data_IF_599125901759
#
_entry.id   IF_599125901759
#
_cell.length_a   1.000
_cell.length_b   1.000
_cell.length_c   1.000
_cell.angle_alpha   90.00
_cell.angle_beta   90.00
_cell.angle_gamma   90.00
#
_symmetry.space_group_name_H-M   'P 1'
#
loop_
_entity.id
_entity.type
_entity.pdbx_description
1 polymer ?
#
# COMPACT_ATOMS: atom_id res chain seq x y z
N UNK A 1 24.25 6.92 3.28
CA UNK A 1 22.82 7.66 2.57
C UNK A 1 21.66 6.42 2.06
N UNK A 2 21.92 4.50 3.05
CA UNK A 2 21.87 3.79 2.34
C UNK A 2 20.12 3.08 3.18
N UNK A 3 19.38 3.25 3.74
CA UNK A 3 18.54 2.51 4.17
C UNK A 3 16.98 3.06 3.95
N UNK A 4 16.46 4.10 3.59
CA UNK A 4 15.29 4.34 3.08
C UNK A 4 14.94 4.17 1.32
N UNK A 5 15.82 3.15 1.01
CA UNK A 5 15.62 2.65 0.13
C UNK A 5 15.08 1.12 0.42
N UNK A 6 14.98 0.68 1.33
CA UNK A 6 14.19 -0.71 1.37
C UNK A 6 13.18 -0.18 1.54
N UNK A 7 11.85 0.81 1.88
CA UNK A 7 10.74 0.66 1.79
C UNK A 7 9.90 1.32 0.47
N UNK A 8 10.94 1.80 -0.99
CA UNK A 8 10.44 1.81 -2.08
C UNK A 8 10.70 0.70 -2.79
N UNK A 9 10.19 -0.72 -2.15
CA UNK A 9 9.62 -1.96 -2.71
C UNK A 9 8.15 -1.32 -3.75
N UNK A 10 8.55 -0.66 -4.31
CA UNK A 10 6.54 -0.07 -4.80
C UNK A 10 5.85 -1.27 -5.63
N UNK A 11 5.31 -1.32 -4.62
CA UNK A 11 3.90 -2.41 -4.97
C UNK A 11 3.57 -1.99 -6.42
N UNK A 12 3.23 -3.28 -7.66
CA UNK A 12 2.50 -2.81 -8.41
C UNK A 12 1.13 -2.52 -8.76
N UNK A 13 0.51 -2.54 -7.82
CA UNK A 13 -0.88 -1.68 -7.16
C UNK A 13 -0.87 -0.78 -6.56
N UNK A 14 -0.76 0.25 -7.02
CA UNK A 14 -0.65 1.79 -6.95
C UNK A 14 -1.03 2.20 -5.72
N UNK A 15 -2.15 2.02 -5.35
CA UNK A 15 -2.92 2.22 -4.08
C UNK A 15 -1.89 2.07 -2.80
N UNK A 16 -1.68 0.90 -2.80
CA UNK A 16 -0.56 0.08 -2.00
C UNK A 16 1.00 0.74 -1.21
N UNK A 17 1.43 2.09 -2.60
CA UNK A 17 2.01 2.90 -2.07
C UNK A 17 1.95 4.01 -1.38
N UNK A 18 0.52 4.25 -1.12
CA UNK A 18 0.15 5.25 -0.26
C UNK A 18 -0.91 4.99 0.66
N UNK A 19 -0.15 5.01 1.82
CA UNK A 19 -1.38 5.31 2.97
C UNK A 19 -2.80 5.07 3.39
N UNK A 20 -3.30 6.23 2.77
CA UNK A 20 -4.72 6.78 2.70
C UNK A 20 -5.80 5.47 1.80
N UNK A 21 -5.03 5.57 0.69
CA UNK A 21 -5.64 4.33 -0.12
C UNK A 21 -5.61 2.88 -0.06
N UNK A 22 -5.05 1.95 0.16
CA UNK A 22 -5.35 0.75 0.17
C UNK A 22 -6.30 0.25 0.74
N UNK A 23 -6.80 -1.18 0.48
CA UNK A 23 -7.78 -1.41 1.15
C UNK A 23 -7.90 -3.23 0.86
N UNK A 24 -8.53 -4.10 1.47
CA UNK A 24 -8.68 -5.79 1.66
C UNK A 24 -7.70 -6.17 1.70
N UNK A 25 -6.89 -7.00 0.59
CA UNK A 25 -5.28 -7.47 0.80
C UNK A 25 -4.22 -6.42 0.32
N UNK A 26 -4.79 -5.22 -0.73
CA UNK A 26 -3.86 -4.42 -1.03
C UNK A 26 -3.13 -3.74 0.66
N UNK A 27 -3.74 -3.40 1.55
CA UNK A 27 -3.52 -3.00 3.04
C UNK A 27 -2.70 -3.87 3.74
N UNK A 28 -2.59 -5.16 3.44
CA UNK A 28 -1.91 -6.28 4.14
C UNK A 28 -0.30 -5.47 4.02
N UNK A 29 0.11 -4.83 4.75
CA UNK A 29 2.08 -4.56 4.77
C UNK A 29 1.94 -3.44 4.36
N UNK A 30 0.48 -2.63 3.88
CA UNK A 30 0.90 -1.09 3.57
C UNK A 30 0.32 -0.43 4.65
N UNK A 31 -0.87 -0.87 4.80
CA UNK A 31 -1.72 0.39 6.15
C UNK A 31 -2.89 -0.74 6.77
N UNK A 32 -2.77 -1.53 8.01
CA UNK A 32 -3.70 -2.33 8.46
C UNK A 32 -5.24 -2.15 8.73
N UNK A 33 -5.45 -0.23 8.86
CA UNK A 33 -6.83 0.31 8.74
C UNK A 33 -7.34 -0.36 7.50
N UNK A 34 -6.61 -0.36 6.35
CA UNK A 34 -7.24 -0.70 4.86
C UNK A 34 -8.09 -1.83 5.22
N UNK A 35 -7.64 -2.90 5.80
CA UNK A 35 -8.29 -4.60 5.89
C UNK A 35 -10.08 -4.08 6.11
N UNK A 36 -10.20 -3.28 7.59
CA UNK A 36 -11.18 -2.94 8.30
C UNK A 36 -12.60 -2.23 7.13
N UNK A 37 -11.97 -1.31 5.92
CA UNK A 37 -12.52 -0.60 5.29
C UNK A 37 -13.82 -1.12 4.05
N UNK A 38 -12.73 -2.62 3.81
CA UNK A 38 -13.66 -3.06 2.58
C UNK A 38 -13.64 -5.03 3.47
N UNK A 39 -14.73 -5.32 3.56
CA UNK A 39 -14.46 -6.86 3.75
C UNK A 39 -14.02 -7.89 2.71
N UNK A 40 -13.66 -8.60 3.31
CA UNK A 40 -13.19 -9.90 1.83
C UNK A 40 -12.33 -10.70 2.02
N UNK A 41 -12.25 -12.11 1.35
CA UNK A 41 -11.52 -12.91 1.08
C UNK A 41 -10.86 -12.98 -0.25
N UNK A 42 -9.91 -12.33 0.15
CA UNK A 42 -8.52 -12.25 -1.12
C UNK A 42 -7.37 -12.56 -0.71
N UNK A 43 -6.39 -12.97 -2.25
CA UNK A 43 -4.80 -13.55 -1.96
C UNK A 43 -4.37 -12.88 -2.97
N UNK A 44 -2.84 -12.08 -2.58
CA UNK A 44 -2.39 -11.35 -3.46
C UNK A 44 -0.73 -11.77 -3.82
N UNK A 45 -0.34 -11.65 -4.51
CA UNK A 45 1.22 -11.62 -4.88
C UNK A 45 1.94 -10.71 -6.12
N UNK A 46 2.84 -10.32 -5.33
CA UNK A 46 3.74 -8.74 -5.57
C UNK A 46 5.26 -9.90 -5.97
N UNK A 47 5.66 -9.33 -7.17
CA UNK A 47 6.86 -9.44 -7.22
C UNK A 47 7.67 -8.45 -8.07
N UNK A 48 9.01 -7.51 -7.40
CA UNK A 48 9.64 -6.53 -8.13
C UNK A 48 11.22 -7.89 -7.80
N UNK A 49 12.29 -7.69 -8.58
CA UNK A 49 13.37 -8.62 -8.80
C UNK A 49 14.02 -8.43 -7.32
N UNK A 50 13.87 -7.52 -5.99
CA UNK A 50 14.54 -7.47 -5.08
C UNK A 50 13.62 -8.18 -3.79
N UNK A 51 11.87 -7.75 -4.47
CA UNK A 51 11.07 -8.39 -3.19
C UNK A 51 10.07 -9.13 -3.98
N UNK A 52 9.80 -10.15 -2.99
CA UNK A 52 8.12 -10.63 -3.25
C UNK A 52 7.63 -10.22 -2.50
N UNK A 53 6.26 -9.85 -2.26
CA UNK A 53 5.37 -10.14 -1.05
C UNK A 53 4.02 -10.99 -1.08
N UNK A 54 3.17 -11.50 -0.83
CA UNK A 54 2.19 -12.24 -1.22
C UNK A 54 1.50 -12.14 0.24
N UNK A 55 0.28 -12.19 -0.05
CA UNK A 55 -0.85 -12.73 1.42
C UNK A 55 -2.21 -12.73 1.44
N UNK A 56 -2.75 -12.86 2.09
CA UNK A 56 -4.56 -13.04 2.18
C UNK A 56 -5.12 -12.34 3.22
N UNK A 57 -6.18 -12.00 3.02
CA UNK A 57 -7.06 -11.44 4.08
C UNK A 57 -8.26 -12.45 4.10
N UNK A 58 -9.26 -12.51 4.81
CA UNK A 58 -10.16 -12.88 5.58
C UNK A 58 -10.92 -12.13 6.47
N UNK A 59 -12.00 -11.42 6.13
CA UNK A 59 -12.82 -10.25 6.63
C UNK A 59 -12.09 -9.22 6.91
N UNK A 60 -12.09 -9.16 8.30
CA UNK A 60 -11.48 -8.10 9.21
C UNK A 60 -9.65 -8.35 9.52
N UNK A 61 -9.47 -9.84 8.81
CA UNK A 61 -8.22 -10.23 9.30
C UNK A 61 -6.99 -10.38 7.60
N UNK A 62 -5.84 -10.07 7.96
CA UNK A 62 -4.88 -9.83 7.07
C UNK A 62 -3.41 -10.69 7.75
N UNK A 63 -2.81 -11.67 6.50
CA UNK A 63 -1.64 -12.31 6.85
C UNK A 63 -0.65 -11.71 5.38
N UNK A 64 0.44 -11.61 5.98
CA UNK A 64 1.40 -10.93 5.09
C UNK A 64 2.57 -11.27 5.21
N UNK A 65 3.86 -12.25 3.63
CA UNK A 65 4.99 -12.22 3.73
C UNK A 65 5.43 -11.21 2.76
N UNK A 66 6.37 -10.85 2.99
CA UNK A 66 7.67 -10.42 2.55
C UNK A 66 9.00 -10.90 2.50
N UNK A 67 9.62 -11.08 1.66
CA UNK A 67 11.00 -11.25 1.58
C UNK A 67 11.86 -10.91 0.53
N UNK A 68 12.69 -10.37 0.74
CA UNK A 68 13.98 -9.51 0.01
C UNK A 68 15.35 -10.70 0.25
N UNK A 69 16.63 -10.35 -0.22
CA UNK A 69 17.34 -11.38 -0.54
C UNK A 69 18.29 -11.36 1.37
N UNK A 70 17.69 -10.85 1.89
CA UNK A 70 18.56 -10.93 3.11
C UNK A 70 17.19 -10.92 4.58
N UNK A 71 16.14 -10.72 4.05
CA UNK A 71 15.26 -10.56 5.41
C UNK A 71 14.22 -10.65 4.88
N UNK A 72 13.26 -11.76 5.42
CA UNK A 72 11.99 -12.14 5.50
C UNK A 72 10.77 -11.94 6.67
N UNK A 73 10.06 -11.05 6.61
CA UNK A 73 8.85 -10.19 7.29
C UNK A 73 7.63 -11.16 6.97
N UNK A 74 7.02 -11.44 7.87
CA UNK A 74 5.52 -11.82 8.27
C UNK A 74 4.75 -11.04 9.30
N UNK A 75 3.67 -10.44 8.34
CA UNK A 75 2.77 -9.80 8.98
C UNK A 75 1.47 -10.31 9.48
N UNK A 76 0.79 -10.15 10.89
CA UNK A 76 -0.69 -10.72 11.02
C UNK A 76 -1.25 -8.85 11.07
N UNK A 77 -2.43 -8.80 10.78
CA UNK A 77 -2.99 -7.75 10.96
C UNK A 77 -4.34 -8.07 11.06
N UNK A 78 -4.92 -6.97 11.60
CA UNK A 78 -6.46 -6.34 11.25
C UNK A 78 -7.14 -5.45 11.60
N UNK A 79 -7.87 -5.34 10.87
CA UNK A 79 -8.75 -3.77 10.61
C UNK A 79 -10.12 -3.39 11.00
N UNK A 80 -10.52 -2.57 11.49
CA UNK A 80 -11.88 -2.44 11.84
C UNK A 80 -12.50 -1.14 11.55
N UNK A 81 -13.36 -0.78 10.59
CA UNK A 81 -14.27 0.44 10.21
C UNK A 81 -15.49 0.70 10.95
N UNK A 82 -14.57 2.46 11.82
CA UNK A 82 -15.43 2.62 13.03
C UNK A 82 -16.57 3.28 12.91
N UNK A 83 -17.54 3.28 13.67
CA UNK A 83 -19.27 4.02 12.67
C UNK A 83 -17.98 5.76 12.63
N UNK A 84 -18.98 5.46 10.98
CA UNK A 84 -18.62 7.35 10.19
C UNK A 84 -17.21 6.98 9.13
N UNK A 85 -16.36 8.09 8.99
CA UNK A 85 -15.09 8.20 8.27
C UNK A 85 -14.30 7.48 9.03
N UNK A 86 -13.59 7.20 9.81
CA UNK A 86 -12.46 6.94 10.28
C UNK A 86 -12.58 4.98 10.09
N UNK A 87 -11.35 4.42 9.60
CA UNK A 87 -10.98 2.97 10.53
C UNK A 87 -9.67 2.86 11.18
N UNK A 88 -9.35 1.70 11.55
CA UNK A 88 -8.44 1.66 12.57
C UNK A 88 -7.81 0.49 12.33
N UNK A 89 -6.77 0.00 12.04
CA UNK A 89 -5.87 -0.74 12.60
C UNK A 89 -4.46 -1.36 13.14
N UNK A 90 -4.03 -2.54 13.83
CA UNK A 90 -3.37 -3.09 14.08
C UNK A 90 -2.50 -4.04 13.36
N UNK A 91 -1.13 -4.09 13.20
CA UNK A 91 -0.72 -4.77 12.92
C UNK A 91 0.49 -5.67 13.72
N UNK A 92 1.15 -6.71 13.86
CA UNK A 92 2.12 -6.96 14.51
C UNK A 92 3.13 -8.10 12.82
N UNK A 93 4.12 -7.31 13.03
CA UNK A 93 5.43 -8.03 12.29
C UNK A 93 6.35 -8.84 13.00
N UNK A 94 6.92 -10.06 12.90
CA UNK A 94 7.32 -10.77 13.03
C UNK A 94 8.31 -11.60 12.06
N UNK A 95 9.60 -12.60 12.43
CA UNK A 95 10.96 -12.84 11.50
C UNK A 95 11.75 -12.32 11.79
N UNK A 96 12.31 -11.85 10.85
CA UNK A 96 13.50 -11.18 11.03
C UNK A 96 13.53 -9.58 11.62
N UNK A 97 12.19 -9.06 11.54
CA UNK A 97 12.08 -7.76 12.19
C UNK A 97 10.97 -8.49 13.26
N UNK A 98 10.90 -7.67 14.90
CA UNK A 98 9.45 -7.78 15.72
C UNK A 98 9.01 -6.28 15.94
N UNK A 99 7.91 -5.42 15.03
CA UNK A 99 7.21 -4.68 14.95
C UNK A 99 5.90 -4.79 15.63
N UNK A 100 5.48 -3.52 16.06
CA UNK A 100 3.88 -3.64 15.85
C UNK A 100 3.85 -1.84 15.39
N UNK A 101 2.28 -2.35 14.60
CA UNK A 101 1.86 -1.04 13.53
C UNK A 101 0.50 -0.90 14.17
N UNK A 102 0.74 0.57 14.08
CA UNK A 102 -0.75 1.55 13.91
C UNK A 102 -1.52 1.78 12.82
N UNK A 103 -2.52 1.33 12.01
CA UNK A 103 -2.71 2.19 11.34
C UNK A 103 -4.37 2.96 11.69
N UNK A 104 -4.37 4.12 10.76
CA UNK A 104 -5.59 4.90 10.91
C UNK A 104 -5.93 5.30 8.99
N UNK A 105 -7.02 5.11 8.78
CA UNK A 105 -7.53 5.98 7.59
C UNK A 105 -8.52 6.62 7.54
N UNK A 106 -9.01 7.54 7.06
CA UNK A 106 -10.52 8.71 7.33
C UNK A 106 -10.85 8.87 6.18
N UNK A 107 -11.98 8.34 5.63
CA UNK A 107 -12.36 8.54 4.75
C UNK A 107 -13.41 9.78 4.52
N UNK A 108 -13.49 11.15 4.36
CA UNK A 108 -13.81 12.49 4.82
C UNK A 108 -15.51 12.06 3.90
N UNK A 109 -15.11 12.04 2.66
CA UNK A 109 -16.40 11.65 1.71
C UNK A 109 -15.83 10.63 0.74
N UNK A 110 -16.56 10.53 -0.48
CA UNK A 110 -16.28 9.66 -1.59
C UNK A 110 -14.79 10.38 -2.59
N UNK A 111 -14.40 11.67 -2.34
CA UNK A 111 -13.23 12.44 -2.83
C UNK A 111 -11.96 11.77 -2.05
N UNK A 112 -11.99 12.12 -0.83
CA UNK A 112 -10.73 12.73 0.21
C UNK A 112 -10.59 11.64 1.49
N UNK A 113 -9.44 11.51 0.71
CA UNK A 113 -9.06 10.02 2.10
C UNK A 113 -7.68 10.77 3.11
N UNK A 114 -7.81 10.50 4.60
CA UNK A 114 -6.52 10.98 5.11
C UNK A 114 -5.98 9.55 5.25
N UNK A 115 -4.42 9.28 5.80
CA UNK A 115 -3.75 8.02 6.16
C UNK A 115 -3.44 8.30 6.94
N UNK A 116 -2.33 7.49 8.04
CA UNK A 116 -1.27 7.32 9.37
C UNK A 116 -1.32 6.18 9.22
N UNK A 117 0.17 6.29 9.71
CA UNK A 117 0.63 4.71 9.92
C UNK A 117 1.88 5.10 10.73
N UNK A 118 2.08 4.11 11.86
CA UNK A 118 3.38 4.20 13.04
C UNK A 118 3.52 2.92 13.11
N UNK A 119 5.20 2.52 13.43
CA UNK A 119 5.25 1.54 14.17
C UNK A 119 5.89 2.14 15.57
N UNK A 120 5.50 0.68 16.51
CA UNK A 120 6.03 0.68 17.73
C UNK A 120 7.19 0.50 18.49
N UNK A 121 8.05 0.99 17.72
CA UNK A 121 9.39 0.08 17.69
C UNK A 121 10.24 1.59 18.41
N UNK A 122 11.71 0.76 19.31
CA UNK A 122 12.72 2.10 19.14
C UNK A 122 12.94 3.01 18.09
N UNK A 123 12.83 2.38 16.80
CA UNK A 123 12.82 3.28 15.26
C UNK A 123 11.76 3.95 15.00
N UNK A 124 11.50 4.57 15.34
CA UNK A 124 9.83 5.78 15.02
C UNK A 124 10.18 6.08 13.20
N UNK A 125 9.25 5.01 12.36
CA UNK A 125 8.36 5.24 11.26
C UNK A 125 7.12 5.74 11.12
N UNK A 126 7.18 7.17 11.08
CA UNK A 126 5.67 7.59 10.43
C UNK A 126 5.37 7.78 9.22
N UNK A 127 3.99 7.40 8.56
CA UNK A 127 3.14 7.82 7.16
C UNK A 127 2.61 8.48 7.66
N UNK A 128 2.16 9.28 6.80
CA UNK A 128 0.86 10.40 6.81
C UNK A 128 0.95 10.70 5.48
N UNK A 129 -0.29 10.54 4.96
CA UNK A 129 -0.66 10.92 3.24
C UNK A 129 -2.27 10.96 3.34
N UNK A 130 -2.37 11.71 1.92
CA UNK A 130 -4.00 12.25 1.57
C UNK A 130 -3.50 11.91 0.00
N UNK A 131 -5.03 11.72 -0.33
CA UNK A 131 -5.61 11.22 -1.37
C UNK A 131 -6.99 12.07 -1.78
N UNK A 132 -6.89 12.45 -3.05
CA UNK A 132 -8.35 13.33 -3.85
C UNK A 132 -8.53 12.30 -5.07
N UNK A 133 -10.06 11.89 -5.08
CA UNK A 133 -10.67 11.46 -6.20
C UNK A 133 -11.48 12.20 -7.35
N UNK A 134 -11.20 12.35 -8.33
CA UNK A 134 -11.83 13.74 -8.89
C UNK A 134 -12.77 12.82 -10.59
N UNK A 135 -13.23 13.59 -10.67
CA UNK A 135 -14.46 13.02 -11.61
C UNK A 135 -14.95 11.87 -11.69
N UNK A 136 -15.78 11.60 -10.39
CA UNK A 136 -16.20 10.40 -10.14
C UNK A 136 -15.04 9.08 -9.84
N UNK A 137 -14.11 9.69 -9.71
CA UNK A 137 -13.08 8.07 -9.34
C UNK A 137 -12.00 8.21 -10.67
N UNK A 138 -12.07 8.75 -12.36
CA UNK A 138 -11.54 8.51 -13.11
C UNK A 138 -9.89 9.10 -13.09
N UNK A 139 -9.83 10.21 -11.91
CA UNK A 139 -8.84 10.33 -11.59
C UNK A 139 -8.37 10.58 -10.19
N UNK A 140 -7.45 9.19 -9.47
CA UNK A 140 -7.23 10.09 -7.93
C UNK A 140 -5.43 10.36 -8.19
N UNK A 141 -4.96 11.50 -6.97
CA UNK A 141 -4.07 12.12 -6.67
C UNK A 141 -3.72 11.38 -5.38
N UNK A 142 -2.56 11.74 -4.89
CA UNK A 142 -1.98 10.98 -3.19
C UNK A 142 -0.69 11.20 -3.02
N UNK A 143 -0.75 12.08 -1.88
CA UNK A 143 0.42 12.29 -1.35
C UNK A 143 0.87 11.68 -0.12
N UNK A 144 1.98 11.21 -0.12
CA UNK A 144 2.69 10.98 1.41
C UNK A 144 3.81 11.31 1.83
N UNK A 145 3.95 12.03 3.14
CA UNK A 145 5.04 12.10 3.90
C UNK A 145 5.81 11.09 5.18
N UNK A 146 6.68 10.64 4.89
CA UNK A 146 7.55 9.48 5.41
C UNK A 146 8.68 10.32 6.15
N UNK A 147 8.17 10.28 7.24
CA UNK A 147 9.53 10.34 8.98
C UNK A 147 10.57 9.46 9.61
N UNK A 148 11.41 9.36 9.41
CA UNK A 148 12.10 8.53 10.42
C UNK A 148 12.54 8.65 11.65
N UNK A 149 12.41 9.06 12.78
CA UNK A 149 12.86 9.63 14.15
C UNK A 149 14.08 9.42 14.31
N UNK A 150 14.88 8.39 14.40
CA UNK A 150 16.61 8.15 14.59
C UNK A 150 16.89 9.20 13.65
N UNK A 151 16.73 9.14 12.44
CA UNK A 151 17.89 10.06 11.52
C UNK A 151 16.73 11.73 11.22
N UNK A 152 15.94 12.24 11.95
CA UNK A 152 15.11 13.33 11.65
C UNK A 152 15.54 13.33 10.32
N UNK A 153 14.66 12.46 9.69
CA UNK A 153 14.68 12.82 7.62
C UNK A 153 13.45 12.71 7.49
N UNK A 154 13.18 13.30 6.71
CA UNK A 154 11.89 13.57 5.69
C UNK A 154 11.68 12.97 4.37
N UNK A 155 10.99 12.12 4.01
CA UNK A 155 11.07 11.62 2.69
C UNK A 155 9.46 12.05 1.92
N UNK A 156 9.24 13.05 1.05
CA UNK A 156 7.74 12.66 0.18
C UNK A 156 7.74 11.64 -1.18
N UNK A 157 6.26 11.13 -1.14
CA UNK A 157 6.35 10.31 -2.45
C UNK A 157 4.82 10.84 -2.98
N UNK A 158 5.03 10.91 -4.28
CA UNK A 158 3.28 11.71 -4.83
C UNK A 158 3.33 11.02 -6.08
N UNK A 159 1.87 10.81 -6.45
CA UNK A 159 1.10 9.66 -7.14
C UNK A 159 -0.04 10.09 -7.96
N UNK A 160 -0.59 9.48 -9.14
CA UNK A 160 -1.96 9.52 -9.64
C UNK A 160 -2.19 7.82 -9.80
N UNK A 161 -2.89 8.07 -9.88
CA UNK A 161 -4.28 6.37 -10.63
C UNK A 161 -4.73 7.79 -11.85
N UNK A 162 -5.06 6.70 -12.95
CA UNK A 162 -6.04 7.46 -14.01
C UNK A 162 -6.99 5.98 -14.42
N UNK A 163 -8.00 6.24 -14.15
CA UNK A 163 -9.29 4.82 -13.96
C UNK A 163 -9.96 5.40 -15.83
N UNK A 164 -9.93 5.09 -17.08
CA UNK A 164 -10.12 5.29 -18.29
C UNK A 164 -11.22 4.59 -18.23
N UNK A 165 -11.10 3.18 -17.83
CA UNK A 165 -12.87 2.90 -17.99
C UNK A 165 -12.24 1.29 -17.16
N UNK A 166 -13.68 0.89 -16.95
CA UNK A 166 -13.35 -0.62 -15.65
C UNK A 166 -12.88 -1.14 -15.84
N UNK A 167 -12.05 -1.75 -14.71
CA UNK A 167 -10.94 -2.69 -15.10
C UNK A 167 -9.62 -2.51 -15.65
N UNK A 168 -9.69 -0.62 -15.96
CA UNK A 168 -7.72 -0.26 -16.02
C UNK A 168 -8.08 0.66 -15.41
N UNK A 169 -6.37 0.48 -15.26
CA UNK A 169 -5.70 2.14 -14.41
C UNK A 169 -4.42 1.90 -14.94
N UNK A 170 -3.88 3.44 -14.90
CA UNK A 170 -2.74 3.62 -15.43
C UNK A 170 -2.15 4.60 -14.08
N UNK A 171 -0.88 4.00 -13.77
CA UNK A 171 -0.86 4.59 -12.05
C UNK A 171 0.74 5.13 -12.60
N UNK A 172 1.06 6.34 -11.71
CA UNK A 172 2.52 6.41 -11.79
C UNK A 172 2.70 7.37 -10.09
N UNK A 173 4.25 7.21 -9.79
CA UNK A 173 4.67 7.48 -8.52
C UNK A 173 5.80 7.70 -8.64
N UNK A 174 6.15 8.85 -8.11
CA UNK A 174 7.65 9.93 -8.26
C UNK A 174 7.73 10.10 -6.66
N UNK A 175 9.07 10.28 -6.21
CA UNK A 175 9.96 11.21 -5.32
C UNK A 175 10.44 12.54 -5.44
N UNK A 176 10.91 12.82 -4.76
CA UNK A 176 11.56 14.28 -5.03
C UNK A 176 12.86 14.38 -5.79
N UNK A 177 13.39 13.27 -5.97
CA UNK A 177 14.53 13.18 -6.56
C UNK A 177 14.10 12.19 -7.92
N UNK A 178 12.91 12.55 -8.19
CA UNK A 178 12.46 12.10 -9.71
C UNK A 178 12.93 10.82 -10.01
N UNK A 179 12.50 9.73 -8.97
CA UNK A 179 12.94 8.51 -8.90
C UNK A 179 11.40 7.95 -9.80
N UNK A 180 10.90 8.23 -10.68
CA UNK A 180 9.32 7.61 -11.02
C UNK A 180 9.28 5.79 -11.40
N UNK A 181 8.17 5.51 -11.18
CA UNK A 181 7.53 4.63 -11.68
C UNK A 181 6.21 4.65 -12.29
N UNK A 182 6.14 3.87 -13.05
CA UNK A 182 4.88 3.94 -14.52
C UNK A 182 3.98 2.71 -14.40
N UNK A 183 3.11 2.24 -14.26
CA UNK A 183 2.28 1.23 -14.54
C UNK A 183 1.01 0.93 -15.10
N UNK A 184 0.85 -0.39 -15.12
CA UNK A 184 -1.09 -0.63 -15.54
C UNK A 184 -1.24 -1.91 -15.09
N UNK A 185 -2.40 -1.38 -14.35
CA UNK A 185 -3.83 -2.50 -13.91
C UNK A 185 -4.80 -2.86 -14.63
N UNK A 186 -4.59 -4.06 -15.45
CA UNK A 186 -6.03 -4.86 -15.81
C UNK A 186 -6.97 -5.55 -14.66
N UNK A 187 -8.07 -5.32 -14.58
CA UNK A 187 -9.35 -5.92 -13.32
C UNK A 187 -10.54 -6.85 -14.29
N UNK A 188 -10.53 -7.55 -13.70
CA UNK A 188 -12.06 -8.23 -13.87
C UNK A 188 -12.85 -7.92 -12.36
N UNK A 189 -14.10 -8.34 -12.04
CA UNK A 189 -14.59 -8.06 -10.91
C UNK A 189 -14.15 -8.93 -10.18
N UNK A 190 -13.44 -10.17 -10.54
CA UNK A 190 -12.51 -11.28 -8.96
C UNK A 190 -10.73 -11.51 -9.55
N UNK A 191 -10.46 -10.55 -10.43
CA UNK A 191 -8.75 -10.72 -10.93
C UNK A 191 -8.33 -9.66 -11.39
N UNK A 192 -7.17 -9.18 -10.45
CA UNK A 192 -6.17 -7.76 -11.08
C UNK A 192 -5.24 -8.30 -11.35
N UNK A 193 -4.37 -8.24 -12.30
CA UNK A 193 -3.29 -7.92 -12.42
C UNK A 193 -2.55 -6.77 -13.04
N UNK A 194 -1.19 -6.32 -12.59
CA UNK A 194 -0.67 -5.25 -12.69
C UNK A 194 0.89 -5.11 -12.96
N UNK A 195 1.03 -4.76 -13.91
CA UNK A 195 2.35 -4.77 -14.30
C UNK A 195 3.12 -3.03 -13.74
N UNK A 196 4.46 -2.71 -13.66
CA UNK A 196 4.96 -1.90 -12.78
C UNK A 196 6.47 -1.91 -13.74
N UNK A 197 6.95 -0.57 -13.99
CA UNK A 197 8.25 -0.28 -14.48
C UNK A 197 8.42 0.79 -13.48
N UNK A 198 10.48 0.44 -13.43
CA UNK A 198 11.08 1.38 -12.20
C UNK A 198 11.80 2.01 -13.02
N UNK A 199 11.96 3.42 -13.29
CA UNK A 199 13.18 4.12 -13.99
C UNK A 199 13.90 4.18 -13.15
N UNK A 200 14.46 4.12 -12.18
CA UNK A 200 15.93 4.31 -11.25
C UNK A 200 16.04 2.89 -11.68
N UNK A 201 15.77 1.86 -11.30
CA UNK A 201 16.54 0.66 -11.29
C UNK A 201 16.34 -0.33 -12.45
N UNK A 202 15.58 0.01 -13.59
CA UNK A 202 15.70 -0.29 -15.34
C UNK A 202 14.43 -1.83 -15.21
N UNK A 203 13.59 -1.78 -14.23
CA UNK A 203 13.45 -3.34 -13.71
C UNK A 203 11.50 -3.33 -13.69
N UNK A 204 11.13 -4.57 -14.41
CA UNK A 204 9.82 -4.59 -14.44
C UNK A 204 9.50 -5.25 -12.73
N UNK A 205 8.41 -4.89 -12.41
CA UNK A 205 7.50 -5.57 -11.22
C UNK A 205 6.30 -6.09 -11.88
N UNK A 206 5.74 -7.64 -11.48
CA UNK A 206 4.23 -7.66 -12.22
C UNK A 206 3.40 -8.06 -10.35
N UNK A 207 2.15 -8.22 -10.52
CA UNK A 207 1.26 -8.33 -9.46
C UNK A 207 -0.21 -8.83 -9.77
N UNK A 208 -0.84 -9.68 -9.29
CA UNK A 208 -2.16 -10.66 -9.04
C UNK A 208 -2.50 -10.37 -7.69
N UNK A 209 -4.16 -10.51 -8.14
CA UNK A 209 -4.86 -10.46 -6.86
C UNK A 209 -6.11 -11.14 -7.45
N UNK A 210 -6.19 -12.25 -6.47
CA UNK A 210 -7.63 -13.26 -6.63
C UNK A 210 -8.32 -12.85 -5.34
N UNK A 211 -9.91 -12.55 -5.59
CA UNK A 211 -11.20 -12.36 -4.61
C UNK A 211 -12.17 -13.10 -5.01
N UNK A 212 -12.63 -13.67 -3.76
CA UNK A 212 -13.95 -14.61 -3.95
C UNK A 212 -15.15 -13.43 -4.09
N UNK A 213 -14.95 -12.43 -3.58
CA UNK A 213 -15.88 -11.07 -3.84
C UNK A 213 -16.01 -10.59 -5.31
N UNK A 214 -16.70 -9.86 -5.56
CA UNK A 214 -16.47 -8.62 -6.50
C UNK A 214 -15.79 -7.57 -5.53
N UNK A 215 -14.08 -6.68 -6.58
CA UNK A 215 -14.06 -5.79 -5.96
C UNK A 215 -14.81 -4.40 -5.76
#
# INVERSE_FOLDING_TARGET
MVIILFFISVSPFNEANFVPLPIRSISVMSNPAGIGIGTGAEIFLTYHPEIIHCGATLGNLGFGFSRNDTNIIYELGAGVKLPGAFSIGYARQFGDTTENIIGLVCIANQYVRLGYKTNLATKKIMHTGAGVSIGGGLITIAGEMVYEGIRDSIDYIFGFIINPTYGVKINFISDLKLNWHAGLELGTSKLKLSGLYSYQKRKFSGGIILSAQSF
#
